data_IF_100212265484
#
_entry.id   IF_100212265484
#
_cell.length_a   1.000
_cell.length_b   1.000
_cell.length_c   1.000
_cell.angle_alpha   90.00
_cell.angle_beta   90.00
_cell.angle_gamma   90.00
#
_symmetry.space_group_name_H-M   'P 1'
#
loop_
_entity.id
_entity.type
_entity.pdbx_description
1 polymer ?
#
# COMPACT_ATOMS: atom_id res chain seq x y z
N UNK A 1 22.61 -4.04 2.16
CA UNK A 1 24.34 -4.63 2.76
C UNK A 1 24.22 -5.01 3.51
N UNK A 2 23.80 -5.27 5.19
CA UNK A 2 24.25 -5.47 6.19
C UNK A 2 23.05 -6.66 6.13
N UNK A 3 21.92 -6.18 5.91
CA UNK A 3 20.74 -7.42 5.69
C UNK A 3 21.25 -8.65 5.25
N UNK A 4 21.24 -8.04 3.94
CA UNK A 4 22.13 -9.57 3.17
C UNK A 4 23.05 -9.78 3.03
N UNK A 5 23.94 -9.76 4.07
CA UNK A 5 25.18 -10.71 4.79
C UNK A 5 24.42 -11.42 5.48
N UNK A 6 23.50 -11.24 6.21
CA UNK A 6 23.05 -11.86 7.17
C UNK A 6 21.71 -13.13 6.47
N UNK A 7 21.74 -13.00 4.83
CA UNK A 7 20.86 -13.60 4.53
C UNK A 7 19.56 -13.12 4.39
N UNK A 8 19.47 -12.19 5.01
CA UNK A 8 18.00 -11.45 5.21
C UNK A 8 17.64 -10.71 3.51
N UNK A 9 16.13 -11.17 3.43
CA UNK A 9 15.50 -10.00 2.19
C UNK A 9 14.88 -8.62 2.75
N UNK A 10 14.78 -8.07 1.89
CA UNK A 10 14.50 -6.40 1.94
C UNK A 10 13.31 -6.00 1.21
N UNK A 11 12.52 -5.77 2.16
CA UNK A 11 11.12 -5.15 1.01
C UNK A 11 10.99 -3.67 2.03
N UNK A 12 10.84 -2.79 1.11
CA UNK A 12 10.34 -1.40 1.55
C UNK A 12 8.91 -0.99 1.26
N UNK A 13 8.59 -0.25 2.47
CA UNK A 13 6.90 0.56 2.07
C UNK A 13 7.04 1.22 1.24
N UNK A 14 6.96 1.51 0.08
CA UNK A 14 6.75 1.82 -1.43
C UNK A 14 5.28 2.21 -2.00
N UNK A 15 4.24 2.71 -1.62
CA UNK A 15 3.23 3.09 -2.22
C UNK A 15 3.04 4.32 -2.88
N UNK A 16 2.27 4.17 -3.74
CA UNK A 16 1.59 5.71 -5.11
C UNK A 16 0.87 6.25 -4.21
N UNK A 17 -0.16 5.97 -3.78
CA UNK A 17 -1.20 6.65 -2.81
C UNK A 17 -1.22 7.86 -1.92
N UNK A 18 -0.16 8.35 -1.75
CA UNK A 18 0.49 9.53 -0.35
C UNK A 18 1.53 9.60 -0.96
N UNK A 19 1.85 10.95 -0.69
CA UNK A 19 2.82 11.65 -0.77
C UNK A 19 3.04 12.28 0.59
N UNK A 20 4.71 12.08 0.84
CA UNK A 20 4.45 12.94 2.10
C UNK A 20 5.13 14.55 2.11
N UNK A 21 4.60 15.10 2.49
CA UNK A 21 4.81 16.84 2.45
C UNK A 21 6.39 16.93 2.84
N UNK A 22 7.02 16.48 3.54
CA UNK A 22 8.79 16.72 3.14
C UNK A 22 9.07 15.61 1.59
N UNK A 23 8.51 15.58 0.55
CA UNK A 23 8.85 15.34 -0.29
C UNK A 23 9.30 16.47 -1.20
N UNK A 24 10.85 16.90 -1.44
CA UNK A 24 11.09 18.30 -1.74
C UNK A 24 10.19 18.43 -3.56
N UNK A 25 9.55 17.13 -4.09
CA UNK A 25 8.89 17.20 -4.94
C UNK A 25 7.53 18.12 -5.07
N UNK A 26 7.09 18.16 -3.58
CA UNK A 26 5.87 18.59 -3.32
C UNK A 26 5.28 19.91 -4.41
N UNK A 27 6.28 21.13 -4.36
CA UNK A 27 6.10 22.03 -4.49
C UNK A 27 5.92 22.22 -6.10
N UNK A 28 7.03 21.39 -6.76
CA UNK A 28 6.77 20.98 -8.29
C UNK A 28 5.39 20.49 -8.64
N UNK A 29 5.22 19.48 -8.60
CA UNK A 29 3.98 18.72 -8.46
C UNK A 29 3.04 19.17 -8.53
N UNK A 30 2.62 20.39 -7.26
CA UNK A 30 1.48 21.37 -7.03
C UNK A 30 1.18 21.73 -8.09
N UNK A 31 1.83 22.30 -9.62
CA UNK A 31 1.87 23.21 -10.67
C UNK A 31 0.80 22.05 -11.40
N UNK A 32 0.53 20.96 -11.06
CA UNK A 32 0.05 19.87 -12.18
C UNK A 32 -1.23 19.63 -11.46
N UNK A 33 -1.62 20.14 -10.41
CA UNK A 33 -3.06 20.03 -9.27
C UNK A 33 -3.19 18.76 -9.42
N UNK A 34 -4.69 18.62 -9.81
CA UNK A 34 -6.03 17.70 -9.75
C UNK A 34 -4.76 16.31 -10.40
N UNK A 35 -4.22 16.46 -11.49
CA UNK A 35 -3.57 15.44 -12.19
C UNK A 35 -2.59 14.66 -11.08
N UNK A 36 -1.83 15.10 -10.03
CA UNK A 36 -1.09 14.65 -9.14
C UNK A 36 -2.36 14.60 -7.81
N UNK A 37 -2.24 15.67 -7.36
CA UNK A 37 -3.39 15.62 -5.98
C UNK A 37 -4.38 15.30 -6.17
N UNK A 38 -5.19 14.25 -5.27
CA UNK A 38 -6.76 14.50 -5.02
C UNK A 38 -7.22 15.54 -4.23
N UNK A 39 -8.15 16.00 -5.90
CA UNK A 39 -9.49 17.06 -4.83
C UNK A 39 -10.15 16.77 -3.79
N UNK A 40 -10.20 17.39 -2.73
CA UNK A 40 -11.28 16.88 -1.84
C UNK A 40 -11.86 18.52 -1.08
N UNK A 41 -13.06 18.33 0.07
CA UNK A 41 -13.53 19.26 0.53
C UNK A 41 -12.31 20.07 1.17
N UNK A 42 -11.00 20.18 1.39
CA UNK A 42 -10.31 20.55 2.13
C UNK A 42 -9.78 20.31 3.60
N UNK A 43 -9.41 20.87 3.90
CA UNK A 43 -9.14 20.26 5.33
C UNK A 43 -7.62 19.30 5.69
N UNK A 44 -7.22 19.22 7.07
CA UNK A 44 -6.36 18.50 7.34
C UNK A 44 -5.45 19.50 7.86
N UNK A 45 -4.02 19.41 8.21
CA UNK A 45 -3.62 20.58 9.14
C UNK A 45 -3.13 21.74 8.55
N UNK A 46 -2.75 22.92 9.30
CA UNK A 46 -2.92 24.34 9.23
C UNK A 46 -1.71 24.44 8.35
N UNK A 47 -0.68 23.82 8.59
CA UNK A 47 1.14 23.77 7.78
C UNK A 47 0.83 23.39 6.45
N UNK A 48 -0.14 22.72 6.33
CA UNK A 48 -0.24 21.87 5.49
C UNK A 48 -1.54 22.76 3.85
N UNK A 49 -2.06 23.17 5.12
CA UNK A 49 -2.66 24.49 4.02
C UNK A 49 -2.31 25.77 3.64
N UNK A 50 -0.83 25.96 4.43
CA UNK A 50 -0.27 27.05 4.03
C UNK A 50 0.35 26.99 2.75
N UNK A 51 0.91 25.48 2.29
CA UNK A 51 1.75 24.70 1.09
C UNK A 51 0.89 24.71 0.14
N UNK A 52 -0.25 24.33 0.57
CA UNK A 52 -1.32 23.12 -1.08
C UNK A 52 -2.00 24.52 -1.20
N UNK A 53 -2.75 24.89 -0.02
CA UNK A 53 -3.91 25.43 -0.42
C UNK A 53 -5.19 24.63 0.34
N UNK A 54 -6.44 24.79 0.30
CA UNK A 54 -7.48 24.04 0.66
C UNK A 54 -8.21 23.55 0.27
N UNK A 55 -7.41 23.24 -1.10
CA UNK A 55 -8.39 21.50 -1.71
C UNK A 55 -7.40 20.49 -2.03
N UNK A 56 -7.47 19.81 -0.89
CA UNK A 56 -6.93 18.58 -0.76
C UNK A 56 -6.88 17.47 0.26
N UNK A 57 -6.78 16.39 -0.06
CA UNK A 57 -7.14 15.24 0.91
C UNK A 57 -5.77 15.03 1.54
N UNK A 58 -6.03 14.94 2.67
CA UNK A 58 -4.95 14.54 3.90
C UNK A 58 -5.39 13.55 4.40
N UNK A 59 -4.26 12.42 3.88
CA UNK A 59 -4.72 11.02 4.80
C UNK A 59 -4.46 10.75 6.12
N UNK A 60 -2.95 11.06 6.71
CA UNK A 60 -2.79 10.87 8.09
C UNK A 60 -1.44 12.26 8.59
N UNK A 61 -1.48 12.60 9.91
CA UNK A 61 -0.53 13.53 10.50
C UNK A 61 0.52 12.36 11.00
N UNK A 62 1.29 12.76 11.73
CA UNK A 62 2.38 12.16 12.67
C UNK A 62 2.59 13.75 13.13
N UNK A 63 2.13 14.41 14.34
CA UNK A 63 2.24 15.58 15.00
C UNK A 63 3.61 15.98 15.27
N UNK A 64 4.64 15.27 15.99
CA UNK A 64 5.97 15.16 16.65
C UNK A 64 7.08 14.77 15.29
N UNK A 65 6.61 14.49 14.38
CA UNK A 65 7.45 14.48 12.78
C UNK A 65 7.24 15.59 12.09
N UNK A 66 6.58 16.34 12.41
CA UNK A 66 5.31 17.77 11.92
C UNK A 66 5.05 16.81 9.95
N UNK A 67 5.11 15.42 9.87
CA UNK A 67 5.11 15.23 8.55
C UNK A 67 3.33 14.27 8.25
N UNK A 68 3.01 14.56 7.13
CA UNK A 68 1.76 14.23 6.48
C UNK A 68 1.81 13.58 5.29
N UNK A 69 0.67 12.79 5.19
CA UNK A 69 0.73 12.30 3.75
C UNK A 69 -0.22 13.02 3.06
N UNK A 70 -0.79 13.39 1.52
CA UNK A 70 -1.07 13.73 1.23
C UNK A 70 -1.83 12.78 -0.23
N UNK A 71 -2.97 12.59 -0.18
CA UNK A 71 -3.45 11.45 -1.30
C UNK A 71 -3.50 12.29 -2.48
N UNK A 72 -2.75 11.53 -3.69
CA UNK A 72 -2.73 11.78 -5.04
C UNK A 72 -3.45 11.01 -5.95
N UNK A 73 -3.51 11.33 -7.26
CA UNK A 73 -4.74 10.67 -7.68
C UNK A 73 -4.52 9.32 -8.22
N UNK A 74 -2.87 8.95 -8.49
CA UNK A 74 -2.47 7.36 -8.97
C UNK A 74 -2.45 7.22 -10.21
N UNK A 75 -3.07 7.94 -11.17
CA UNK A 75 -3.70 7.64 -12.02
C UNK A 75 -3.32 8.59 -13.39
N UNK A 76 -2.30 9.28 -12.77
CA UNK A 76 -1.49 10.22 -13.86
C UNK A 76 -0.50 9.95 -14.15
N UNK A 77 0.77 10.52 -14.96
CA UNK A 77 2.35 10.76 -15.19
C UNK A 77 3.22 10.31 -13.79
N UNK A 78 2.38 10.55 -12.91
CA UNK A 78 3.07 9.78 -11.35
C UNK A 78 3.34 8.62 -11.38
N UNK A 79 2.54 7.72 -12.33
CA UNK A 79 2.51 6.67 -12.54
C UNK A 79 4.63 6.11 -12.88
N UNK A 80 4.93 7.05 -13.60
CA UNK A 80 5.99 6.81 -14.41
C UNK A 80 7.40 7.14 -13.79
N UNK A 81 6.90 8.74 -12.69
CA UNK A 81 7.71 8.99 -11.58
C UNK A 81 7.87 7.31 -10.50
N UNK A 82 6.91 7.20 -10.05
CA UNK A 82 6.64 5.85 -9.24
C UNK A 82 7.67 4.57 -10.00
N UNK A 83 7.77 4.33 -10.75
CA UNK A 83 8.43 3.28 -11.84
C UNK A 83 9.82 3.60 -12.49
N UNK A 84 10.04 4.70 -12.46
CA UNK A 84 11.46 5.37 -12.32
C UNK A 84 12.17 5.21 -10.77
N UNK A 85 10.83 5.54 -10.01
CA UNK A 85 12.08 5.11 -8.36
C UNK A 85 12.19 3.96 -8.02
N UNK A 86 10.98 2.90 -8.23
CA UNK A 86 11.07 1.72 -8.35
C UNK A 86 12.54 0.87 -9.27
N UNK A 87 12.96 1.17 -10.24
CA UNK A 87 13.81 0.85 -10.85
C UNK A 87 15.14 1.45 -10.48
N UNK A 88 15.01 2.92 -9.87
CA UNK A 88 16.38 3.12 -9.14
C UNK A 88 16.69 2.44 -7.88
N UNK A 89 15.31 2.13 -7.13
CA UNK A 89 15.48 1.18 -5.79
C UNK A 89 16.32 -0.27 -5.99
N UNK A 90 15.67 -0.74 -7.25
CA UNK A 90 16.23 -2.55 -7.35
C UNK A 90 17.41 -1.70 -7.73
N UNK A 91 17.97 -1.02 -8.76
CA UNK A 91 18.95 -1.33 -9.37
C UNK A 91 20.32 -0.73 -8.41
N UNK A 92 20.01 0.50 -7.66
CA UNK A 92 21.20 1.05 -6.74
C UNK A 92 21.29 0.55 -5.06
N UNK A 93 19.75 0.48 -4.76
CA UNK A 93 19.71 -0.21 -3.10
C UNK A 93 19.31 -1.60 -3.03
N UNK A 94 19.12 -2.68 -3.96
CA UNK A 94 18.83 -3.43 -4.31
C UNK A 94 17.53 -4.12 -2.96
N UNK A 95 16.62 -3.85 -3.57
CA UNK A 95 15.51 -3.88 -2.35
C UNK A 95 15.30 -5.52 -3.27
N UNK A 96 14.77 -6.00 -2.15
CA UNK A 96 13.73 -7.67 -2.63
C UNK A 96 12.70 -7.44 -3.21
N UNK A 97 12.00 -6.29 -2.21
CA UNK A 97 10.53 -6.53 -2.92
C UNK A 97 9.78 -5.38 -2.46
N UNK A 98 8.31 -4.82 -2.01
CA UNK A 98 7.52 -4.14 -1.69
C UNK A 98 6.46 -4.26 -0.77
N UNK A 99 6.46 -3.47 0.06
CA UNK A 99 5.29 -3.32 0.78
C UNK A 99 4.16 -2.13 0.08
N UNK A 100 2.80 -2.43 -0.21
CA UNK A 100 2.47 -1.19 -0.98
C UNK A 100 1.02 -1.02 -0.36
N UNK A 101 0.45 0.23 0.72
CA UNK A 101 -0.46 0.07 1.35
C UNK A 101 -1.61 0.80 0.87
N UNK A 102 -2.61 -0.30 0.37
CA UNK A 102 -3.22 0.48 -0.17
C UNK A 102 -3.30 0.67 -2.23
N UNK A 103 -3.87 0.25 -3.29
CA UNK A 103 -3.81 0.43 -4.50
C UNK A 103 -4.53 1.81 -5.34
N UNK A 104 -3.62 2.78 -5.72
CA UNK A 104 -4.20 3.61 -6.51
C UNK A 104 -3.61 4.00 -7.71
N UNK A 105 -3.62 2.34 -8.08
CA UNK A 105 -2.78 2.75 -9.81
C UNK A 105 -3.31 0.84 -10.82
N UNK A 106 -3.88 1.10 -11.57
CA UNK A 106 -4.18 -0.07 -12.43
C UNK A 106 -3.27 -0.88 -12.79
N UNK A 107 -3.89 -2.21 -13.14
CA UNK A 107 -3.16 -3.66 -13.62
C UNK A 107 -2.35 -3.08 -13.99
N UNK A 108 -2.71 -2.66 -15.40
CA UNK A 108 -1.16 -2.09 -16.07
C UNK A 108 0.40 -1.52 -15.59
N UNK A 109 -0.27 -1.34 -15.02
CA UNK A 109 0.81 -0.45 -14.10
C UNK A 109 1.87 -1.35 -12.74
N UNK A 110 0.25 -1.98 -12.47
CA UNK A 110 1.44 -3.28 -11.63
C UNK A 110 1.85 -3.98 -12.36
N UNK A 111 1.47 -4.55 -13.54
CA UNK A 111 1.96 -5.06 -14.71
C UNK A 111 3.62 -4.67 -15.02
N UNK A 112 3.47 -3.30 -15.05
CA UNK A 112 5.03 -2.84 -15.22
C UNK A 112 6.03 -2.86 -13.49
N UNK A 113 4.90 -2.30 -12.06
CA UNK A 113 6.02 -3.12 -10.93
C UNK A 113 6.43 -4.30 -10.97
N UNK A 114 5.73 -5.43 -11.60
CA UNK A 114 6.60 -6.42 -11.67
C UNK A 114 7.03 -6.73 -12.47
N UNK A 115 7.18 -6.55 -13.68
CA UNK A 115 8.33 -6.34 -14.59
C UNK A 115 9.45 -5.83 -14.25
N UNK A 116 9.71 -4.85 -13.77
CA UNK A 116 10.79 -3.85 -12.71
C UNK A 116 11.48 -4.64 -11.80
N UNK A 117 10.92 -5.37 -10.94
CA UNK A 117 10.89 -6.18 -9.84
C UNK A 117 12.00 -7.18 -10.48
N UNK A 118 11.48 -8.19 -11.09
CA UNK A 118 11.52 -9.64 -11.73
C UNK A 118 13.15 -9.14 -13.17
N UNK A 119 13.04 -8.37 -13.22
CA UNK A 119 14.47 -7.84 -13.91
C UNK A 119 15.59 -7.80 -13.39
N UNK A 120 15.42 -7.05 -12.55
CA UNK A 120 16.65 -6.84 -11.42
C UNK A 120 17.08 -7.74 -9.69
N UNK A 121 15.64 -8.26 -9.36
CA UNK A 121 15.68 -8.85 -8.12
C UNK A 121 15.03 -10.28 -8.34
N UNK A 122 15.04 -11.25 -9.22
CA UNK A 122 14.50 -12.42 -9.24
C UNK A 122 13.72 -13.22 -8.01
N UNK A 123 12.79 -13.46 -7.73
CA UNK A 123 11.85 -13.82 -6.71
C UNK A 123 11.53 -12.66 -5.79
N UNK A 124 11.50 -11.66 -6.40
CA UNK A 124 11.24 -10.51 -5.71
C UNK A 124 9.58 -10.48 -4.99
N UNK A 125 9.23 -10.23 -3.67
CA UNK A 125 8.05 -10.13 -3.36
C UNK A 125 7.28 -8.85 -3.26
N UNK A 126 6.27 -9.27 -3.69
CA UNK A 126 5.00 -7.59 -2.88
C UNK A 126 4.04 -8.23 -1.84
N UNK A 127 3.99 -7.51 -1.24
CA UNK A 127 3.01 -7.90 0.10
C UNK A 127 2.03 -6.61 -0.54
N UNK A 128 0.74 -6.46 -0.43
CA UNK A 128 0.28 -5.72 -0.51
C UNK A 128 -1.11 -5.68 0.57
N UNK A 129 -1.06 -4.68 1.45
CA UNK A 129 -2.08 -3.99 2.30
C UNK A 129 -3.41 -3.70 1.49
N UNK A 130 -4.45 -4.24 1.72
CA UNK A 130 -5.31 -3.39 1.26
C UNK A 130 -6.27 -2.91 2.62
N UNK A 131 -7.41 -1.86 2.28
CA UNK A 131 -7.85 -1.46 3.68
C UNK A 131 -9.09 -2.33 3.59
N UNK A 132 -8.89 -3.70 4.55
CA UNK A 132 -9.75 -4.72 4.58
C UNK A 132 -10.97 -4.43 5.65
N UNK A 133 -11.58 -3.31 5.49
CA UNK A 133 -12.61 -2.77 6.55
C UNK A 133 -13.79 -4.01 5.57
N UNK A 134 -14.55 -4.50 6.30
CA UNK A 134 -15.73 -4.63 5.71
C UNK A 134 -16.44 -3.31 6.40
N UNK A 135 -16.94 -3.21 5.48
CA UNK A 135 -17.73 -1.89 5.34
C UNK A 135 -19.42 -2.48 5.20
N UNK A 136 -20.43 -2.34 6.31
CA UNK A 136 -21.80 -3.01 5.82
C UNK A 136 -22.56 -1.96 5.36
N UNK A 137 -22.16 -1.29 5.08
CA UNK A 137 -22.70 0.27 3.96
C UNK A 137 -22.50 0.28 2.69
N UNK A 138 -21.33 -0.55 2.67
CA UNK A 138 -20.58 -1.00 1.23
C UNK A 138 -20.77 -2.43 0.70
N UNK A 139 -21.79 -3.33 1.47
CA UNK A 139 -22.20 -4.50 1.08
C UNK A 139 -21.18 -5.64 1.56
N UNK A 140 -21.28 -6.52 0.55
CA UNK A 140 -19.98 -7.51 0.62
C UNK A 140 -18.92 -7.35 -0.17
N UNK A 141 -18.71 -5.94 -0.51
CA UNK A 141 -17.30 -5.95 -1.14
C UNK A 141 -16.64 -5.08 -0.21
N UNK A 142 -15.35 -6.09 -0.23
CA UNK A 142 -13.98 -5.11 0.69
C UNK A 142 -13.37 -4.74 -0.15
N UNK A 143 -12.22 -3.98 0.47
CA UNK A 143 -10.85 -3.79 -0.50
C UNK A 143 -10.19 -4.86 -1.04
N UNK A 144 -10.02 -6.38 -0.62
CA UNK A 144 -9.81 -6.99 -1.11
C UNK A 144 -10.41 -7.34 -2.77
N UNK A 145 -11.67 -7.72 -2.37
CA UNK A 145 -12.61 -7.97 -3.77
C UNK A 145 -12.28 -6.63 -5.08
N UNK A 146 -11.84 -6.01 -4.25
CA UNK A 146 -11.96 -4.60 -5.47
C UNK A 146 -10.80 -4.84 -5.71
N UNK A 147 -9.55 -5.46 -5.68
CA UNK A 147 -8.14 -5.89 -5.77
C UNK A 147 -8.13 -6.80 -6.73
N UNK A 148 -8.89 -7.38 -6.67
CA UNK A 148 -8.58 -9.11 -7.25
C UNK A 148 -7.57 -9.22 -8.57
N UNK A 149 -7.96 -8.10 -9.56
CA UNK A 149 -7.33 -8.33 -10.49
C UNK A 149 -6.00 -8.17 -10.22
N UNK A 150 -5.27 -7.43 -9.24
CA UNK A 150 -3.98 -7.14 -8.93
C UNK A 150 -3.23 -8.75 -8.74
N UNK A 151 -4.00 -9.90 -8.00
CA UNK A 151 -3.60 -11.05 -6.97
C UNK A 151 -2.44 -11.88 -7.81
N UNK A 152 -2.72 -11.89 -9.12
CA UNK A 152 -1.53 -12.58 -9.95
C UNK A 152 -0.24 -12.31 -9.59
N UNK A 153 -0.31 -10.72 -9.43
CA UNK A 153 0.94 -10.21 -9.33
C UNK A 153 2.01 -9.92 -8.22
N UNK A 154 0.86 -10.35 -6.84
CA UNK A 154 1.26 -10.22 -4.96
C UNK A 154 2.05 -11.40 -5.15
N UNK A 155 2.42 -11.21 -4.03
CA UNK A 155 2.68 -12.69 -3.16
C UNK A 155 1.68 -12.88 -1.76
N UNK A 156 1.86 -11.84 -1.24
CA UNK A 156 1.15 -11.86 0.41
C UNK A 156 0.10 -10.42 0.19
N UNK A 157 -1.00 -11.15 0.67
CA UNK A 157 -1.78 -9.67 1.10
C UNK A 157 -2.13 -10.07 2.99
N UNK A 158 -1.61 -8.19 2.75
CA UNK A 158 -2.11 -8.13 4.28
C UNK A 158 -3.44 -7.64 4.68
N UNK A 159 -3.87 -8.06 5.89
CA UNK A 159 -5.82 -7.77 5.91
C UNK A 159 -5.93 -8.04 7.75
N UNK A 160 -7.14 -7.10 7.66
CA UNK A 160 -7.97 -7.86 9.11
C UNK A 160 -8.09 -6.65 10.06
N UNK A 161 -6.90 -5.30 9.58
CA UNK A 161 -6.67 -3.80 10.52
C UNK A 161 -8.69 -3.86 10.69
N UNK A 162 -8.75 -3.85 11.72
CA UNK A 162 -9.97 -3.26 12.52
C UNK A 162 -11.16 -4.63 12.66
N UNK A 163 -10.36 -5.65 12.09
CA UNK A 163 -11.17 -6.63 12.23
C UNK A 163 -11.23 -7.23 13.75
N UNK A 164 -12.40 -7.74 13.76
CA UNK A 164 -12.72 -8.44 14.91
C UNK A 164 -12.00 -10.16 14.71
N UNK A 165 -10.93 -10.65 15.41
CA UNK A 165 -10.68 -11.75 15.36
C UNK A 165 -11.18 -12.47 15.55
N UNK A 166 -12.24 -12.64 17.22
CA UNK A 166 -12.70 -13.61 17.60
C UNK A 166 -14.35 -13.97 16.67
N UNK A 167 -14.46 -12.87 15.66
CA UNK A 167 -15.32 -13.76 14.68
C UNK A 167 -15.34 -14.25 14.50
N UNK A 168 -16.43 -15.52 13.52
CA UNK A 168 -15.97 -16.56 12.98
C UNK A 168 -15.32 -16.37 11.74
N UNK A 169 -14.09 -17.63 11.84
CA UNK A 169 -13.43 -17.36 10.84
C UNK A 169 -13.70 -17.50 9.28
N UNK A 170 -14.83 -18.35 8.68
CA UNK A 170 -15.23 -18.54 7.65
C UNK A 170 -15.39 -17.26 6.93
N UNK A 171 -15.73 -16.13 7.39
CA UNK A 171 -15.92 -14.99 7.27
C UNK A 171 -14.57 -13.81 6.47
N UNK A 172 -13.99 -13.47 7.24
CA UNK A 172 -12.36 -13.31 7.15
C UNK A 172 -11.56 -14.61 6.25
N UNK A 173 -11.64 -15.34 6.74
CA UNK A 173 -10.68 -16.17 5.75
C UNK A 173 -11.07 -16.10 4.51
N UNK A 174 -12.81 -16.56 3.56
CA UNK A 174 -12.37 -16.81 2.70
C UNK A 174 -12.79 -15.32 1.77
N UNK A 175 -13.51 -14.32 2.66
CA UNK A 175 -14.02 -13.37 1.80
C UNK A 175 -12.46 -12.18 2.03
N UNK A 176 -11.53 -12.31 2.19
CA UNK A 176 -10.23 -11.16 3.10
C UNK A 176 -9.15 -11.81 2.82
N UNK A 177 -8.98 -13.01 3.00
CA UNK A 177 -7.24 -13.16 3.52
C UNK A 177 -6.79 -13.60 2.00
N UNK A 178 -7.06 -14.02 0.76
CA UNK A 178 -6.39 -14.07 -0.31
C UNK A 178 -6.17 -15.10 -0.55
N UNK A 179 -6.50 -16.52 0.51
CA UNK A 179 -5.75 -17.73 0.48
C UNK A 179 -6.37 -18.73 -0.38
N UNK A 180 -7.99 -18.14 -0.28
CA UNK A 180 -8.34 -19.09 -2.26
C UNK A 180 -7.98 -18.01 -2.96
N UNK A 181 -7.27 -17.71 -3.44
CA UNK A 181 -6.59 -17.51 -4.90
C UNK A 181 -5.42 -17.37 -4.74
N UNK A 182 -4.83 -18.58 -4.02
CA UNK A 182 -3.64 -18.42 -3.81
C UNK A 182 -2.23 -17.94 -3.19
N UNK A 183 -2.64 -16.70 -2.42
CA UNK A 183 -1.68 -15.49 -1.60
C UNK A 183 -1.54 -16.43 -0.21
N UNK A 184 -0.74 -15.96 0.23
CA UNK A 184 -0.26 -16.02 1.78
C UNK A 184 -0.97 -14.64 2.26
N UNK A 185 -1.51 -14.93 3.51
CA UNK A 185 -2.50 -14.18 4.28
C UNK A 185 -1.36 -13.59 5.15
N UNK A 186 -1.24 -12.80 5.86
CA UNK A 186 -0.83 -11.63 6.90
C UNK A 186 -1.76 -11.15 7.52
N UNK A 187 -2.12 -11.38 8.50
CA UNK A 187 -3.07 -11.63 9.58
C UNK A 187 -2.80 -9.96 10.50
N UNK A 188 -2.91 -8.81 9.98
CA UNK A 188 -3.46 -7.75 11.12
C UNK A 188 -4.72 -7.74 12.17
N UNK A 189 -3.74 -8.27 13.47
CA UNK A 189 -4.02 -8.28 14.47
C UNK A 189 -4.26 -7.82 15.27
N UNK A 190 -5.17 -6.72 16.08
CA UNK A 190 -4.99 -6.06 17.20
C UNK A 190 -5.65 -6.32 18.33
N UNK A 191 -5.18 -7.70 19.03
CA UNK A 191 -5.67 -8.38 20.23
C UNK A 191 -6.10 -9.41 19.79
N UNK A 192 -6.86 -9.97 20.44
CA UNK A 192 -7.72 -11.43 20.83
C UNK A 192 -6.27 -12.78 20.86
N UNK A 193 -6.60 -13.67 20.05
CA UNK A 193 -6.00 -14.78 20.41
C UNK A 193 -4.84 -14.63 18.88
N UNK A 194 -3.94 -14.54 19.14
CA UNK A 194 -2.54 -13.92 18.06
C UNK A 194 -2.22 -15.48 17.37
N UNK A 195 -2.19 -16.47 17.96
CA UNK A 195 -2.23 -17.83 17.04
C UNK A 195 -3.47 -18.28 16.40
N UNK A 196 -4.06 -17.29 15.93
CA UNK A 196 -5.75 -17.69 15.09
C UNK A 196 -4.85 -18.09 13.83
N UNK A 197 -4.62 -16.92 13.35
CA UNK A 197 -4.26 -16.87 11.97
C UNK A 197 -3.38 -18.10 11.35
N UNK A 198 -2.13 -18.62 12.36
CA UNK A 198 -1.76 -19.32 12.34
C UNK A 198 -2.04 -21.30 11.97
N UNK A 199 -3.69 -21.07 12.25
CA UNK A 199 -4.68 -22.52 12.16
C UNK A 199 -5.02 -22.28 10.72
N UNK A 200 -4.59 -21.29 10.41
CA UNK A 200 -5.33 -21.46 8.82
C UNK A 200 -4.12 -21.34 8.09
N UNK A 201 -2.94 -21.14 7.88
CA UNK A 201 -1.92 -21.08 7.24
C UNK A 201 -1.57 -19.65 6.85
N UNK A 202 -1.51 -18.68 7.74
CA UNK A 202 -1.17 -17.20 7.74
C UNK A 202 -0.40 -16.63 9.01
N UNK A 203 0.46 -16.02 8.29
CA UNK A 203 1.58 -15.59 9.61
C UNK A 203 0.16 -13.92 10.02
N UNK A 204 1.10 -13.86 11.49
CA UNK A 204 0.33 -13.00 11.98
C UNK A 204 1.59 -11.88 13.09
#
# INVERSE_FOLDING_TARGET
DEAHQKGLRVKIYYTIRELSNHAPELFALRSMGSEIFSNGPGGGFSWLQEHLGSDYIAAWFVPHLKDAAIINSGMSRWHNYYLEGLQWLVDKMQIDGLYIDDLAFDRTTMKRVRKVLDRGRPAALIDLHSANQYNPRDGFANSANLYLEHFPYINRLWFGEYFDPDSPPDFWFVEMSGIPYGLMGEMLQDGGNRWRGMLYGMTS
#
